data_IF_954013448093
#
_entry.id   IF_954013448093
#
_cell.length_a   1.000
_cell.length_b   1.000
_cell.length_c   1.000
_cell.angle_alpha   90.00
_cell.angle_beta   90.00
_cell.angle_gamma   90.00
#
_symmetry.space_group_name_H-M   'P 1'
#
loop_
_entity.id
_entity.type
_entity.pdbx_description
1 polymer ?
#
# COMPACT_ATOMS: atom_id res chain seq x y z
N UNK A 1 -30.91 -22.62 10.28
CA UNK A 1 -30.76 -21.29 9.97
C UNK A 1 -29.25 -20.99 10.23
N UNK A 2 -28.60 -20.89 8.89
CA UNK A 2 -26.94 -20.57 8.72
C UNK A 2 -27.04 -18.66 9.77
N UNK A 3 -26.31 -18.39 10.67
CA UNK A 3 -26.06 -16.96 11.36
C UNK A 3 -25.50 -16.23 9.46
N UNK A 4 -26.26 -15.26 9.77
CA UNK A 4 -25.72 -14.14 9.01
C UNK A 4 -24.37 -13.78 8.91
N UNK A 5 -23.30 -14.33 8.00
CA UNK A 5 -22.01 -14.04 7.70
C UNK A 5 -21.58 -12.23 7.91
N UNK A 6 -20.89 -12.29 9.20
CA UNK A 6 -20.14 -10.42 9.43
C UNK A 6 -19.67 -9.71 8.36
N UNK A 7 -20.40 -8.91 7.94
CA UNK A 7 -19.59 -8.14 6.85
C UNK A 7 -18.22 -7.80 7.24
N UNK A 8 -17.67 -7.41 6.37
CA UNK A 8 -16.16 -7.72 6.48
C UNK A 8 -15.83 -6.09 5.93
N UNK A 9 -14.67 -5.36 6.58
CA UNK A 9 -13.65 -4.22 6.27
C UNK A 9 -12.39 -4.62 6.19
N UNK A 10 -11.87 -4.07 5.04
CA UNK A 10 -10.21 -4.04 5.15
C UNK A 10 -10.08 -2.55 5.22
N UNK A 11 -9.39 -2.18 6.16
CA UNK A 11 -8.22 -0.75 6.46
C UNK A 11 -7.20 -1.04 5.84
N UNK A 12 -6.70 -0.08 5.21
CA UNK A 12 -5.45 -0.27 4.07
C UNK A 12 -5.04 1.32 4.81
N UNK A 13 -3.81 1.01 6.08
CA UNK A 13 -3.05 2.13 6.87
C UNK A 13 -1.39 2.69 5.73
N UNK A 14 -1.74 3.26 5.27
CA UNK A 14 -0.33 3.81 4.41
C UNK A 14 0.52 4.76 4.99
N UNK A 15 1.72 4.62 4.98
CA UNK A 15 2.99 6.12 5.04
C UNK A 15 2.17 7.16 4.75
N UNK A 16 2.20 7.20 3.52
CA UNK A 16 2.06 8.59 2.82
C UNK A 16 0.88 8.72 1.25
N UNK A 17 0.47 9.86 1.46
CA UNK A 17 -0.60 9.80 0.27
C UNK A 17 -0.30 9.25 -1.01
N UNK A 18 1.05 9.19 -1.59
CA UNK A 18 1.89 8.00 -2.73
C UNK A 18 1.35 6.82 -2.99
N UNK A 19 1.23 5.94 -1.07
CA UNK A 19 1.56 4.39 -0.89
C UNK A 19 -0.20 4.54 -0.70
N UNK A 20 -0.64 5.27 -0.91
CA UNK A 20 -2.48 5.28 -0.88
C UNK A 20 -3.11 4.88 -2.22
N UNK A 21 -2.71 6.12 -2.88
CA UNK A 21 -3.13 6.44 -4.47
C UNK A 21 -2.56 4.43 -5.01
N UNK A 22 -0.98 4.40 -4.51
CA UNK A 22 -0.59 2.87 -5.02
C UNK A 22 -1.60 2.09 -4.78
N UNK A 23 -1.85 2.08 -3.74
CA UNK A 23 -2.56 0.54 -3.38
C UNK A 23 -4.06 0.62 -3.44
N UNK A 24 -4.78 1.94 -3.46
CA UNK A 24 -6.06 1.61 -4.20
C UNK A 24 -6.35 1.44 -5.99
N UNK A 25 -4.71 1.88 -6.55
CA UNK A 25 -4.72 1.64 -7.57
C UNK A 25 -4.60 -0.41 -7.83
N UNK A 26 -3.66 -0.72 -6.98
CA UNK A 26 -3.79 -2.57 -6.86
C UNK A 26 -5.02 -2.93 -6.82
N UNK A 27 -6.08 -2.62 -5.65
CA UNK A 27 -7.18 -2.93 -5.09
C UNK A 27 -8.28 -3.16 -6.52
N UNK A 28 -7.77 -1.78 -7.18
CA UNK A 28 -8.64 -1.72 -8.16
C UNK A 28 -8.38 -2.68 -9.37
N UNK A 29 -6.85 -3.26 -9.92
CA UNK A 29 -6.81 -4.33 -10.71
C UNK A 29 -6.80 -5.82 -10.08
N UNK A 30 -6.95 -5.84 -8.73
CA UNK A 30 -7.41 -6.95 -8.51
C UNK A 30 -8.93 -7.76 -8.01
N UNK A 31 -9.93 -6.27 -7.81
CA UNK A 31 -10.96 -6.35 -8.25
C UNK A 31 -11.44 -6.80 -9.69
N UNK A 32 -11.26 -6.15 -10.36
CA UNK A 32 -11.19 -6.28 -11.88
C UNK A 32 -11.36 -7.74 -12.30
N UNK A 33 -9.84 -8.07 -12.01
CA UNK A 33 -9.30 -9.33 -12.55
C UNK A 33 -10.29 -10.45 -12.09
N UNK A 34 -10.63 -10.37 -10.90
CA UNK A 34 -11.32 -11.61 -10.04
C UNK A 34 -13.29 -11.36 -10.08
N UNK A 35 -13.69 -10.42 -12.01
CA UNK A 35 -15.15 -10.19 -12.38
C UNK A 35 -16.00 -10.07 -10.68
N UNK A 36 -15.37 -9.39 -9.34
CA UNK A 36 -16.06 -8.79 -9.01
C UNK A 36 -17.23 -10.05 -7.60
N UNK A 37 -16.85 -11.70 -8.34
CA UNK A 37 -17.65 -12.64 -7.48
C UNK A 37 -17.11 -13.49 -6.38
N UNK A 38 -15.44 -13.10 -6.16
CA UNK A 38 -14.69 -13.40 -5.24
C UNK A 38 -14.37 -12.68 -4.27
N UNK A 39 -15.04 -11.37 -4.03
CA UNK A 39 -14.00 -10.07 -3.61
C UNK A 39 -14.60 -9.81 -1.90
N UNK A 40 -13.98 -10.18 -1.05
CA UNK A 40 -14.07 -10.38 0.73
C UNK A 40 -14.70 -9.75 1.28
N UNK A 41 -14.56 -8.60 1.09
CA UNK A 41 -15.32 -7.29 1.66
C UNK A 41 -16.19 -6.67 0.87
N UNK A 42 -17.28 -6.02 2.56
CA UNK A 42 -18.00 -5.38 1.71
C UNK A 42 -17.79 -3.56 1.77
N UNK A 43 -16.78 -3.50 2.69
CA UNK A 43 -16.25 -2.22 2.76
C UNK A 43 -14.78 -1.81 2.75
N UNK A 44 -14.18 -0.90 2.26
CA UNK A 44 -12.34 -0.80 2.10
C UNK A 44 -12.07 0.46 2.35
N UNK A 45 -12.05 0.99 3.98
CA UNK A 45 -11.08 2.51 4.42
C UNK A 45 -9.74 2.79 4.04
N UNK A 46 -9.23 3.56 4.10
CA UNK A 46 -7.86 4.25 3.50
C UNK A 46 -7.42 5.47 4.74
N UNK A 47 -6.85 5.13 5.54
CA UNK A 47 -5.95 5.96 6.39
C UNK A 47 -4.75 6.42 5.95
N UNK A 48 -4.18 7.71 5.70
CA UNK A 48 -2.94 8.13 5.70
C UNK A 48 -2.38 8.21 6.79
N UNK A 49 -1.50 8.15 7.26
CA UNK A 49 -0.67 7.99 8.92
C UNK A 49 0.09 9.45 8.41
N UNK A 50 0.67 10.00 7.24
CA UNK A 50 1.60 11.30 7.15
C UNK A 50 2.67 10.94 7.87
N UNK A 51 3.49 9.57 7.06
CA UNK A 51 4.42 9.91 8.37
C UNK A 51 4.85 8.22 9.32
N UNK A 52 5.67 7.71 9.41
CA UNK A 52 5.56 6.65 9.81
C UNK A 52 5.50 6.15 11.49
N UNK A 53 5.87 7.79 11.64
CA UNK A 53 5.72 8.43 13.25
C UNK A 53 4.45 8.14 13.85
N UNK A 54 3.26 8.53 12.96
CA UNK A 54 2.01 8.35 13.78
C UNK A 54 1.01 7.30 13.19
N UNK A 55 1.80 6.08 12.41
CA UNK A 55 1.18 5.10 12.13
C UNK A 55 0.46 4.11 13.38
N UNK A 56 1.40 4.22 14.68
CA UNK A 56 0.61 3.60 15.53
C UNK A 56 -0.20 4.37 16.52
N UNK A 57 0.04 5.38 17.35
CA UNK A 57 -1.03 5.95 17.96
C UNK A 57 -2.10 6.94 17.47
N UNK A 58 -1.59 7.62 16.02
CA UNK A 58 -2.56 7.95 15.49
C UNK A 58 -3.54 7.73 14.48
N UNK A 59 -3.19 6.57 14.44
CA UNK A 59 -3.95 5.92 13.31
C UNK A 59 -4.98 4.87 14.45
N UNK A 60 -3.99 4.14 15.31
CA UNK A 60 -4.76 3.07 16.44
C UNK A 60 -6.15 4.63 16.66
N UNK A 61 -5.80 5.97 17.05
CA UNK A 61 -7.16 6.09 17.57
C UNK A 61 -8.12 6.74 16.81
N UNK A 62 -8.04 6.88 15.57
CA UNK A 62 -8.54 6.48 14.60
C UNK A 62 -9.63 5.57 14.27
N UNK A 63 -8.51 4.54 14.21
CA UNK A 63 -9.24 3.11 13.85
C UNK A 63 -10.03 2.69 14.98
N UNK A 64 -9.70 3.16 16.41
CA UNK A 64 -11.43 3.22 17.63
C UNK A 64 -12.18 4.05 17.04
N UNK A 65 -12.00 5.15 16.75
CA UNK A 65 -13.45 5.98 17.21
C UNK A 65 -14.02 6.12 15.74
N UNK A 66 -13.26 5.64 14.27
CA UNK A 66 -13.98 6.19 13.59
C UNK A 66 -14.54 4.55 12.96
N UNK A 67 -14.40 3.49 13.45
CA UNK A 67 -14.07 2.37 13.38
C UNK A 67 -14.92 1.29 14.09
N UNK A 68 -14.06 1.10 15.26
CA UNK A 68 -15.03 0.36 16.42
C UNK A 68 -15.57 1.17 17.27
N UNK A 69 -15.97 2.37 17.49
CA UNK A 69 -17.20 2.75 17.82
C UNK A 69 -17.93 3.64 17.25
N UNK A 70 -17.94 3.18 15.99
CA UNK A 70 -18.71 3.82 14.97
C UNK A 70 -20.60 3.28 15.04
N UNK A 71 -21.08 3.32 14.40
CA UNK A 71 -22.57 2.55 14.51
C UNK A 71 -22.64 1.40 13.64
N UNK A 72 -22.24 1.86 12.30
CA UNK A 72 -22.36 1.31 11.11
C UNK A 72 -20.80 0.34 11.04
N UNK A 73 -19.66 0.86 11.65
CA UNK A 73 -18.72 -0.33 11.13
C UNK A 73 -18.34 -1.08 12.19
N UNK A 74 -19.05 -0.75 13.30
CA UNK A 74 -18.84 -1.34 14.95
C UNK A 74 -18.64 -2.74 14.83
N UNK A 75 -19.69 -3.54 14.17
CA UNK A 75 -19.76 -5.07 13.98
C UNK A 75 -19.04 -5.57 13.04
N UNK A 76 -18.44 -5.14 12.03
CA UNK A 76 -17.88 -5.47 11.13
C UNK A 76 -16.79 -6.47 11.55
N UNK A 77 -16.10 -7.57 10.74
CA UNK A 77 -14.91 -8.23 10.78
C UNK A 77 -13.99 -6.64 10.38
N UNK A 78 -12.94 -6.79 11.32
CA UNK A 78 -11.98 -5.78 10.74
C UNK A 78 -10.60 -6.59 10.16
N UNK A 79 -10.58 -6.45 9.33
CA UNK A 79 -8.58 -6.55 8.71
C UNK A 79 -8.00 -5.17 8.58
N UNK A 80 -7.20 -5.16 9.18
CA UNK A 80 -6.29 -4.33 8.86
C UNK A 80 -4.74 -4.32 8.36
N UNK A 81 -4.43 -4.08 7.00
CA UNK A 81 -3.21 -3.86 6.21
C UNK A 81 -2.69 -2.72 6.29
N UNK A 82 -1.35 -2.86 7.15
CA UNK A 82 -0.41 -2.08 6.91
C UNK A 82 0.92 -1.87 6.12
N UNK A 83 0.59 -0.79 5.57
CA UNK A 83 1.71 -0.74 4.34
C UNK A 83 2.88 0.37 4.16
N UNK A 84 4.43 0.13 4.58
CA UNK A 84 5.12 1.04 4.91
C UNK A 84 6.49 0.45 4.00
N UNK A 85 7.25 1.47 3.97
CA UNK A 85 8.53 0.93 3.58
C UNK A 85 9.34 0.51 4.69
N UNK A 86 10.55 -0.87 4.02
CA UNK A 86 11.32 -1.04 4.84
C UNK A 86 12.26 -0.83 5.44
N UNK A 87 13.29 0.71 4.89
CA UNK A 87 14.07 1.51 4.61
C UNK A 87 14.01 1.96 6.23
N UNK A 88 12.53 2.40 6.71
CA UNK A 88 12.43 2.71 8.03
C UNK A 88 13.04 2.64 9.32
N UNK A 89 13.53 0.75 8.94
CA UNK A 89 13.71 0.07 10.20
C UNK A 89 15.43 -0.56 9.68
N UNK A 90 16.33 -0.21 9.02
CA UNK A 90 17.10 -0.10 8.25
C UNK A 90 18.14 1.20 9.11
N UNK A 91 17.59 2.13 9.61
CA UNK A 91 18.21 3.25 10.09
C UNK A 91 19.00 3.05 11.81
N UNK A 92 20.25 3.33 11.75
CA UNK A 92 20.25 2.46 12.97
C UNK A 92 20.08 3.06 14.50
N UNK A 93 19.20 3.82 14.67
CA UNK A 93 18.34 4.17 15.53
C UNK A 93 18.26 3.18 17.07
N UNK A 94 18.61 3.33 18.13
CA UNK A 94 18.57 2.69 19.04
C UNK A 94 16.73 3.01 19.29
N UNK A 95 15.97 3.49 18.52
CA UNK A 95 15.11 4.02 18.96
C UNK A 95 13.93 3.68 17.38
N UNK A 96 13.32 2.35 17.06
CA UNK A 96 13.14 2.49 15.44
C UNK A 96 11.61 3.59 15.84
N UNK A 97 11.10 4.02 14.81
CA UNK A 97 10.22 4.80 14.94
C UNK A 97 8.98 4.50 15.14
N UNK A 98 9.11 3.14 15.18
CA UNK A 98 7.67 2.26 15.63
C UNK A 98 7.87 0.54 16.09
N UNK A 99 7.09 -0.12 17.22
CA UNK A 99 7.46 -0.81 17.93
C UNK A 99 5.85 -1.36 17.22
N UNK A 100 6.64 -2.90 15.81
CA UNK A 100 5.78 -3.21 15.31
C UNK A 100 5.05 -3.91 15.67
N UNK A 101 5.26 -4.62 16.86
CA UNK A 101 4.73 -5.88 17.76
C UNK A 101 3.79 -4.91 18.42
N UNK A 102 4.07 -4.14 19.26
CA UNK A 102 3.07 -3.66 20.16
C UNK A 102 2.00 -2.47 19.36
N UNK A 103 2.59 -2.08 18.21
CA UNK A 103 1.63 -1.73 17.44
C UNK A 103 0.17 -2.77 16.72
N UNK A 104 0.74 -3.81 16.07
CA UNK A 104 -0.32 -4.70 16.08
C UNK A 104 -0.88 -5.10 17.63
N UNK A 105 -0.43 -5.42 18.27
CA UNK A 105 -1.00 -6.25 19.97
C UNK A 105 -2.33 -5.34 20.08
N UNK A 106 -1.85 -3.81 20.08
CA UNK A 106 -3.02 -2.71 20.18
C UNK A 106 -4.21 -2.52 19.52
N UNK A 107 -3.65 -2.69 17.80
CA UNK A 107 -4.85 -2.97 16.84
C UNK A 107 -5.61 -4.42 17.21
N UNK A 108 -4.74 -5.18 17.81
CA UNK A 108 -5.96 -6.23 17.99
C UNK A 108 -6.75 -6.10 19.42
N UNK A 109 -6.11 -5.55 20.13
CA UNK A 109 -6.73 -5.06 21.57
C UNK A 109 -8.17 -4.43 21.34
N UNK A 110 -8.20 -3.61 20.23
CA UNK A 110 -9.21 -2.59 19.83
C UNK A 110 -10.06 -2.91 18.60
N UNK A 111 -9.99 -4.11 18.32
CA UNK A 111 -10.69 -4.82 17.23
C UNK A 111 -10.64 -5.44 16.60
N UNK A 112 -9.43 -4.93 16.36
CA UNK A 112 -8.34 -5.89 14.68
C UNK A 112 -8.96 -7.56 15.10
N UNK A 113 -9.85 -8.05 13.51
CA UNK A 113 -10.05 -9.78 13.88
C UNK A 113 -8.18 -9.82 13.09
N UNK A 114 -7.97 -9.40 11.97
CA UNK A 114 -6.64 -9.97 11.56
C UNK A 114 -5.61 -8.64 10.82
N UNK A 115 -4.62 -8.76 11.47
CA UNK A 115 -3.41 -8.01 10.58
C UNK A 115 -3.20 -8.75 10.07
N UNK A 116 -2.53 -7.80 8.74
CA UNK A 116 -1.73 -8.03 7.63
C UNK A 116 -0.84 -6.76 7.00
N UNK A 117 0.58 -7.04 7.06
CA UNK A 117 1.79 -6.42 6.47
C UNK A 117 2.06 -6.73 5.25
N UNK A 118 2.02 -5.12 4.47
CA UNK A 118 2.85 -5.08 3.27
C UNK A 118 4.09 -3.93 3.20
N UNK A 119 5.24 -5.10 3.37
CA UNK A 119 6.51 -4.24 3.20
C UNK A 119 7.20 -3.38 2.11
N UNK A 120 7.24 -2.67 1.26
CA UNK A 120 8.24 -2.31 0.21
C UNK A 120 9.53 -2.73 0.66
N UNK A 121 10.51 -3.44 -0.26
CA UNK A 121 11.17 -4.09 -0.13
C UNK A 121 12.43 -2.87 0.46
N UNK A 122 12.27 -1.17 -0.63
CA UNK A 122 13.18 -0.27 0.30
C UNK A 122 12.39 0.52 0.25
N UNK A 123 11.28 1.11 -0.46
CA UNK A 123 10.55 2.28 -0.86
C UNK A 123 9.41 2.36 -1.63
N UNK A 124 8.74 2.83 -1.87
CA UNK A 124 7.43 2.26 -2.70
C UNK A 124 7.52 3.03 -4.34
N UNK A 125 8.90 3.85 -4.43
CA UNK A 125 9.71 4.55 -5.50
C UNK A 125 10.65 3.02 -6.15
N UNK A 126 10.66 2.38 -5.80
CA UNK A 126 11.11 1.19 -6.41
C UNK A 126 10.56 0.54 -7.29
N UNK A 127 9.19 0.14 -6.52
CA UNK A 127 8.06 -0.64 -7.30
C UNK A 127 7.81 0.62 -9.04
N UNK A 128 7.62 1.93 -8.63
CA UNK A 128 7.50 3.07 -9.35
C UNK A 128 8.33 2.46 -10.76
N UNK A 129 9.69 2.62 -10.07
CA UNK A 129 10.91 2.53 -11.36
C UNK A 129 10.87 0.89 -12.05
N UNK A 130 10.42 0.18 -11.60
CA UNK A 130 10.47 -1.16 -12.47
C UNK A 130 9.05 -0.84 -14.03
N UNK A 131 8.88 0.04 -13.86
CA UNK A 131 8.28 0.51 -15.09
C UNK A 131 8.92 1.92 -15.66
N UNK A 132 10.56 2.37 -15.54
CA UNK A 132 10.99 3.31 -16.44
C UNK A 132 10.17 3.95 -17.10
N UNK A 133 9.70 3.06 -18.17
CA UNK A 133 9.42 3.65 -19.94
C UNK A 133 7.68 4.06 -19.68
N UNK A 134 7.04 3.53 -18.79
CA UNK A 134 5.68 4.59 -17.91
C UNK A 134 6.24 5.33 -17.83
N UNK A 135 7.09 5.97 -16.67
CA UNK A 135 7.27 7.13 -16.09
C UNK A 135 7.93 7.97 -17.30
N UNK A 136 8.95 7.52 -18.23
CA UNK A 136 9.25 8.13 -19.34
C UNK A 136 8.16 8.55 -20.23
N UNK A 137 7.48 8.22 -20.91
CA UNK A 137 5.90 8.51 -21.64
C UNK A 137 4.91 9.28 -20.84
N UNK A 138 4.70 9.15 -19.46
CA UNK A 138 4.45 10.37 -18.42
C UNK A 138 5.51 11.76 -18.63
N UNK A 139 6.68 11.62 -18.40
CA UNK A 139 6.98 13.17 -18.45
C UNK A 139 7.53 13.35 -19.91
N UNK A 140 7.25 12.70 -20.93
CA UNK A 140 7.63 13.09 -22.55
C UNK A 140 9.03 12.72 -22.43
N UNK A 141 10.02 11.99 -21.74
CA UNK A 141 11.52 12.42 -21.59
C UNK A 141 12.16 11.26 -22.58
N UNK A 142 13.40 11.56 -23.39
CA UNK A 142 13.73 10.68 -24.24
C UNK A 142 15.19 9.72 -23.56
N UNK A 143 15.16 10.38 -22.88
CA UNK A 143 16.53 10.06 -22.11
C UNK A 143 16.90 8.25 -21.71
N UNK A 144 17.75 7.69 -22.17
CA UNK A 144 17.82 6.60 -21.47
C UNK A 144 18.50 6.65 -19.88
N UNK A 145 17.98 5.90 -19.30
CA UNK A 145 18.13 5.45 -17.95
C UNK A 145 18.22 4.03 -17.40
N UNK A 146 19.90 3.38 -17.02
CA UNK A 146 20.41 3.12 -16.63
C UNK A 146 19.80 2.54 -15.29
N UNK A 147 19.58 1.92 -14.65
CA UNK A 147 19.30 1.20 -13.56
C UNK A 147 20.76 1.38 -12.11
N UNK A 148 21.25 2.47 -11.97
CA UNK A 148 22.50 2.63 -11.61
C UNK A 148 22.52 2.60 -10.41
N UNK A 149 23.50 2.77 -9.45
CA UNK A 149 24.17 2.89 -8.12
C UNK A 149 23.18 3.92 -7.71
N UNK A 150 22.33 4.34 -8.31
CA UNK A 150 21.55 5.58 -7.65
C UNK A 150 20.45 5.08 -6.83
N UNK A 151 20.26 5.46 -5.63
CA UNK A 151 19.15 5.22 -4.61
C UNK A 151 17.69 5.66 -5.49
N UNK A 152 16.93 4.79 -5.23
CA UNK A 152 15.33 4.76 -6.30
C UNK A 152 14.92 5.89 -6.14
N UNK A 153 14.83 6.66 -4.92
CA UNK A 153 14.14 8.07 -5.04
C UNK A 153 14.94 9.39 -5.68
N UNK A 154 16.48 9.16 -6.00
CA UNK A 154 17.23 10.13 -6.32
C UNK A 154 17.61 10.05 -8.06
N UNK A 155 17.33 8.43 -8.61
CA UNK A 155 16.66 8.24 -9.89
C UNK A 155 15.21 9.12 -10.28
N UNK A 156 14.22 8.88 -9.47
CA UNK A 156 12.81 9.48 -9.58
C UNK A 156 13.53 10.67 -10.38
N UNK A 157 13.60 11.40 -8.96
CA UNK A 157 13.84 12.62 -8.68
C UNK A 157 14.47 13.24 -10.35
N UNK A 158 15.82 12.63 -10.53
CA UNK A 158 16.47 12.69 -11.77
C UNK A 158 15.34 12.82 -13.31
N UNK A 159 14.64 11.81 -13.00
CA UNK A 159 13.65 11.80 -14.59
C UNK A 159 12.79 12.67 -14.35
N UNK A 160 11.91 13.28 -13.40
CA UNK A 160 11.26 13.93 -13.41
C UNK A 160 11.60 15.71 -13.61
N UNK A 161 12.69 15.75 -12.96
CA UNK A 161 13.77 16.45 -13.23
C UNK A 161 14.15 16.79 -14.93
N UNK A 162 14.15 16.10 -15.70
CA UNK A 162 14.87 15.84 -17.26
C UNK A 162 13.17 16.35 -17.76
N UNK A 163 12.30 15.55 -16.72
CA UNK A 163 11.05 15.95 -17.47
C UNK A 163 10.29 17.73 -17.06
N UNK A 164 11.23 18.23 -16.82
CA UNK A 164 10.87 19.63 -16.24
C UNK A 164 10.02 19.65 -15.07
N UNK A 165 10.12 18.72 -14.39
CA UNK A 165 8.55 18.63 -13.15
C UNK A 165 9.90 18.04 -12.18
N UNK A 166 8.77 18.38 -10.93
CA UNK A 166 9.43 17.97 -9.77
C UNK A 166 8.83 16.68 -9.16
N UNK A 167 9.21 15.96 -8.71
CA UNK A 167 8.87 14.86 -7.80
C UNK A 167 9.15 15.24 -5.86
N UNK A 168 8.01 15.09 -5.33
CA UNK A 168 7.76 14.91 -3.94
C UNK A 168 7.62 14.12 -3.11
N UNK A 169 8.05 13.52 -2.65
CA UNK A 169 7.77 12.35 -2.00
C UNK A 169 6.40 13.09 -0.59
N UNK A 170 5.92 12.22 -0.52
CA UNK A 170 4.86 12.10 0.68
C UNK A 170 3.39 13.10 -0.18
N UNK A 171 3.20 13.69 -1.77
CA UNK A 171 1.95 14.06 -2.47
C UNK A 171 1.87 12.97 -3.22
N UNK A 172 0.14 13.63 -3.30
CA UNK A 172 -0.39 12.68 -4.21
C UNK A 172 0.00 12.78 -5.87
N UNK A 173 0.40 11.32 -6.04
CA UNK A 173 1.15 10.83 -7.12
C UNK A 173 0.27 10.21 -8.49
N UNK A 174 -1.26 10.55 -8.48
CA UNK A 174 -2.17 9.84 -9.68
C UNK A 174 -1.81 9.95 -10.79
N UNK A 175 -1.81 11.17 -11.17
CA UNK A 175 -1.10 11.12 -12.54
C UNK A 175 0.16 10.02 -12.99
N UNK A 176 0.87 10.20 -12.35
CA UNK A 176 2.21 9.07 -12.42
C UNK A 176 1.44 7.62 -12.33
N UNK A 177 1.16 7.48 -11.35
CA UNK A 177 0.44 6.05 -10.88
C UNK A 177 -0.59 5.68 -12.08
N UNK A 178 -1.38 6.39 -12.56
CA UNK A 178 -1.84 6.30 -14.05
C UNK A 178 -1.23 5.73 -15.00
N UNK A 179 -0.16 6.57 -15.00
CA UNK A 179 0.29 5.87 -16.27
C UNK A 179 1.43 4.98 -16.10
N UNK A 180 1.65 4.11 -15.33
CA UNK A 180 1.94 3.08 -15.14
C UNK A 180 1.77 1.96 -15.31
N UNK A 181 2.61 0.70 -16.18
CA UNK A 181 2.00 -0.55 -16.28
C UNK A 181 1.65 -1.24 -14.99
N UNK A 182 0.45 -0.99 -14.45
CA UNK A 182 0.67 -1.92 -13.08
C UNK A 182 0.23 -3.00 -12.97
N UNK A 183 0.07 -3.66 -13.78
CA UNK A 183 -0.42 -5.36 -14.33
C UNK A 183 1.32 -5.99 -14.06
N UNK A 184 2.35 -4.99 -15.20
CA UNK A 184 3.24 -5.66 -15.05
C UNK A 184 4.25 -5.40 -13.66
N UNK A 185 3.87 -4.25 -13.07
CA UNK A 185 4.64 -3.61 -11.86
C UNK A 185 4.00 -4.88 -10.95
N UNK A 186 2.82 -5.43 -10.81
CA UNK A 186 2.50 -6.08 -9.69
C UNK A 186 2.95 -7.69 -10.14
N UNK A 187 2.87 -7.64 -11.08
CA UNK A 187 3.52 -9.45 -11.51
C UNK A 187 5.20 -9.24 -10.76
N UNK A 188 5.34 -8.00 -10.75
CA UNK A 188 6.89 -8.55 -10.14
C UNK A 188 7.57 -8.26 -8.73
N UNK A 189 6.74 -7.64 -7.84
CA UNK A 189 6.12 -7.33 -6.64
C UNK A 189 5.49 -8.41 -5.84
N UNK A 190 4.54 -9.32 -6.94
CA UNK A 190 3.91 -10.65 -6.32
C UNK A 190 3.64 -10.93 -4.86
N UNK A 191 4.87 -11.45 -4.45
CA UNK A 191 5.26 -11.85 -3.14
C UNK A 191 5.07 -10.95 -2.11
N UNK A 192 5.75 -9.63 -2.57
CA UNK A 192 5.37 -8.62 -1.38
C UNK A 192 3.64 -8.06 -1.16
N UNK A 193 2.98 -8.34 -2.05
CA UNK A 193 1.59 -7.92 -1.90
C UNK A 193 0.65 -9.15 -1.78
N UNK A 194 1.58 -10.14 -1.64
CA UNK A 194 -0.05 -11.68 -1.77
C UNK A 194 -0.52 -12.19 -0.30
N UNK A 195 0.05 -10.98 0.74
CA UNK A 195 -1.02 -11.25 1.80
C UNK A 195 -2.14 -10.62 1.32
N UNK A 196 -2.25 -8.96 0.89
CA UNK A 196 -3.13 -8.78 0.57
C UNK A 196 -4.35 -9.13 -0.90
N UNK A 197 -3.29 -9.69 -1.12
CA UNK A 197 -4.39 -10.63 -2.39
C UNK A 197 -4.82 -12.03 -1.83
N UNK A 198 -4.33 -12.45 -0.83
CA UNK A 198 -5.15 -13.33 -0.45
C UNK A 198 -6.44 -13.04 0.03
N UNK A 199 -6.11 -12.10 1.25
CA UNK A 199 -7.69 -11.42 2.04
C UNK A 199 -8.35 -11.37 0.89
N UNK A 200 -7.75 -10.50 -0.01
CA UNK A 200 -8.77 -10.22 -1.29
C UNK A 200 -9.91 -11.37 -1.86
N UNK A 201 -9.39 -12.79 -1.91
CA UNK A 201 -9.93 -13.57 -1.92
C UNK A 201 -9.21 -13.97 -3.63
N UNK A 202 -7.99 -13.60 -4.42
CA UNK A 202 -7.36 -13.87 -5.06
C UNK A 202 -6.12 -14.54 -5.13
N UNK A 203 -5.93 -15.98 -5.39
CA UNK A 203 -5.01 -17.10 -5.62
C UNK A 203 -4.25 -16.53 -6.35
N UNK A 204 -3.37 -15.93 -5.46
CA UNK A 204 -1.99 -16.30 -6.11
C UNK A 204 -0.81 -16.72 -5.67
N UNK A 205 -0.09 -17.43 -6.48
CA UNK A 205 1.49 -18.01 -5.86
C UNK A 205 2.05 -17.74 -5.23
N UNK A 206 2.19 -16.14 -5.30
CA UNK A 206 3.37 -15.38 -5.19
C UNK A 206 4.67 -15.13 -6.33
N UNK A 207 4.21 -15.61 -7.71
CA UNK A 207 5.13 -15.91 -8.32
C UNK A 207 4.14 -14.91 -9.61
N UNK A 208 2.78 -15.09 -10.07
CA UNK A 208 1.88 -14.73 -11.10
C UNK A 208 1.18 -14.26 -10.00
N UNK A 209 1.10 -12.67 -9.71
CA UNK A 209 -0.25 -12.02 -9.13
C UNK A 209 -1.01 -11.55 -10.27
N UNK A 210 -0.76 -11.50 -11.53
CA UNK A 210 -1.91 -10.83 -12.58
C UNK A 210 -1.29 -11.12 -14.15
N UNK A 211 -1.47 -12.29 -14.69
CA UNK A 211 -1.54 -12.64 -15.74
C UNK A 211 -3.03 -12.80 -16.90
#
# INVERSE_FOLDING_TARGET
MSKPSKKRLLLMITEGPTDEEFYKKVIEIVRKKNNCSKFNFDEIKYMCSNGIGNMHKNMLSKFKFELCEDKEYGNYEKIVCFCYDKDVFKQNNTNPPINRTKMKEDFEKYGANKIIEIIADNMIEDFFLLDIEGIKKYLKVKKNYKNSSKKSLELLKQIFKDGSRVYSKGTKATGLISSLDMPFILGKICSQIKPLCDELGFNCDGTKCIN
#
